data_IF_136706386662
#
_entry.id   IF_136706386662
#
_cell.length_a   1.000
_cell.length_b   1.000
_cell.length_c   1.000
_cell.angle_alpha   90.00
_cell.angle_beta   90.00
_cell.angle_gamma   90.00
#
_symmetry.space_group_name_H-M   'P 1'
#
loop_
_entity.id
_entity.type
_entity.pdbx_description
1 polymer ?
#
# COMPACT_ATOMS: atom_id res chain seq x y z
N UNK A 1 -41.87 21.77 24.54
CA UNK A 1 -42.02 22.85 26.08
C UNK A 1 -40.99 22.40 26.68
N UNK A 2 -39.84 23.14 27.21
CA UNK A 2 -38.56 22.88 27.18
C UNK A 2 -38.07 23.18 28.35
N UNK A 3 -36.92 22.87 28.66
CA UNK A 3 -35.85 23.19 29.68
C UNK A 3 -34.47 22.96 29.65
N UNK A 4 -34.13 24.38 29.63
CA UNK A 4 -33.59 25.71 30.16
C UNK A 4 -32.25 24.83 30.47
N UNK A 5 -31.29 26.41 30.77
CA UNK A 5 -29.95 26.07 31.14
C UNK A 5 -30.46 26.84 32.72
N UNK A 6 -28.63 25.77 33.74
CA UNK A 6 -28.46 27.18 34.33
C UNK A 6 -26.73 26.54 35.23
N UNK A 7 -25.56 27.29 34.55
CA UNK A 7 -24.60 27.17 35.40
C UNK A 7 -24.59 28.19 36.39
N UNK A 8 -23.53 27.74 37.35
CA UNK A 8 -22.07 27.65 37.53
C UNK A 8 -21.82 27.10 39.08
N UNK A 9 -20.80 26.54 39.75
CA UNK A 9 -20.46 26.48 41.07
C UNK A 9 -18.97 25.35 41.15
N UNK A 10 -17.34 26.23 40.52
CA UNK A 10 -16.25 26.36 41.63
C UNK A 10 -16.12 24.81 41.90
N UNK A 11 -14.83 25.04 41.82
CA UNK A 11 -13.48 24.26 42.30
C UNK A 11 -13.67 23.82 43.09
N UNK A 12 -13.40 22.22 43.97
CA UNK A 12 -12.01 21.91 45.03
C UNK A 12 -11.46 20.46 43.98
N UNK A 13 -10.32 20.68 44.76
CA UNK A 13 -9.11 19.58 44.15
C UNK A 13 -9.41 18.16 45.25
N UNK A 14 -9.62 17.19 44.89
CA UNK A 14 -8.90 15.98 46.15
C UNK A 14 -8.10 15.35 45.13
N UNK A 15 -6.90 14.63 46.13
CA UNK A 15 -6.03 13.69 45.95
C UNK A 15 -6.34 12.49 45.74
N UNK A 16 -5.36 11.62 45.18
CA UNK A 16 -4.51 10.67 45.75
C UNK A 16 -5.06 8.83 44.94
N UNK A 17 -3.90 8.50 45.04
CA UNK A 17 -3.87 6.94 45.00
C UNK A 17 -3.27 6.58 43.40
N UNK A 18 -1.89 6.58 43.36
CA UNK A 18 -1.57 5.60 42.54
C UNK A 18 -1.48 4.11 43.07
N UNK A 19 -1.36 3.18 42.25
CA UNK A 19 -1.54 1.71 42.30
C UNK A 19 -0.34 1.33 41.98
N UNK A 20 0.79 1.25 42.56
CA UNK A 20 2.34 0.28 42.03
C UNK A 20 2.03 -1.36 41.86
N UNK A 21 2.91 -1.41 40.85
CA UNK A 21 3.35 -2.71 40.50
C UNK A 21 5.10 -2.86 40.53
N UNK A 22 5.39 -4.04 40.93
CA UNK A 22 7.30 -4.24 41.05
C UNK A 22 7.74 -4.78 40.64
N UNK A 23 8.97 -4.53 39.99
CA UNK A 23 10.06 -5.52 40.15
C UNK A 23 11.53 -5.09 39.57
N UNK A 24 12.40 -4.55 40.70
CA UNK A 24 13.89 -5.12 40.50
C UNK A 24 14.86 -4.22 39.90
N UNK A 25 15.40 -3.13 40.57
CA UNK A 25 16.95 -3.61 40.18
C UNK A 25 17.22 -2.38 41.04
N UNK A 26 18.47 -3.15 42.76
CA UNK A 26 19.04 -2.34 43.59
C UNK A 26 20.57 -2.38 42.90
N UNK A 27 20.98 -0.59 42.74
CA UNK A 27 22.42 -0.47 43.69
C UNK A 27 22.83 0.65 42.79
N UNK A 28 22.44 1.82 43.95
CA UNK A 28 23.99 3.28 44.17
C UNK A 28 24.29 3.42 43.24
N UNK A 29 24.43 4.90 43.16
CA UNK A 29 24.90 6.03 43.01
C UNK A 29 25.95 6.28 42.14
N UNK A 30 25.81 7.36 41.10
CA UNK A 30 26.73 8.65 40.86
C UNK A 30 26.15 9.23 39.39
N UNK A 31 25.56 10.27 39.93
CA UNK A 31 25.16 11.32 39.21
C UNK A 31 25.98 11.96 37.72
N UNK A 32 25.46 11.70 36.62
CA UNK A 32 25.12 13.00 35.51
C UNK A 32 24.25 12.41 34.27
N UNK A 33 23.28 13.43 34.13
CA UNK A 33 22.86 13.51 32.44
C UNK A 33 21.83 12.25 31.87
N UNK A 34 20.57 12.00 32.62
CA UNK A 34 19.79 11.80 31.96
C UNK A 34 18.76 12.81 31.08
N UNK A 35 19.61 12.50 30.16
CA UNK A 35 18.71 13.80 29.18
C UNK A 35 17.17 12.82 28.62
N UNK A 36 16.56 13.63 29.80
CA UNK A 36 15.12 13.60 29.37
C UNK A 36 15.26 14.49 28.31
N UNK A 37 14.98 13.67 27.29
CA UNK A 37 14.76 14.93 26.02
C UNK A 37 13.08 15.60 26.83
N UNK A 38 12.78 15.96 27.23
CA UNK A 38 11.78 16.84 27.90
C UNK A 38 12.21 17.82 26.40
N UNK A 39 12.72 18.35 25.18
CA UNK A 39 12.56 19.33 24.63
C UNK A 39 11.48 18.47 23.41
N UNK A 40 10.33 18.03 24.39
CA UNK A 40 9.18 17.60 22.96
C UNK A 40 8.40 18.85 22.94
N UNK A 41 8.68 19.63 22.55
CA UNK A 41 8.00 20.57 21.93
C UNK A 41 6.70 21.03 21.12
N UNK A 42 6.18 19.69 21.70
CA UNK A 42 4.96 19.23 21.12
C UNK A 42 3.50 20.03 21.92
N UNK A 43 3.95 19.95 23.49
CA UNK A 43 2.44 20.15 24.25
C UNK A 43 2.40 21.58 25.48
N UNK A 44 3.39 21.60 25.78
CA UNK A 44 3.65 22.95 26.71
C UNK A 44 3.91 23.89 26.14
N UNK A 45 2.79 24.82 26.24
CA UNK A 45 3.16 26.53 26.64
C UNK A 45 3.66 26.64 27.63
N UNK A 46 4.53 26.50 28.48
CA UNK A 46 4.81 26.56 29.84
C UNK A 46 5.71 27.85 29.71
N UNK A 47 5.54 28.55 30.85
CA UNK A 47 5.91 29.90 31.00
C UNK A 47 7.32 29.34 31.38
N UNK A 48 8.52 30.72 31.25
CA UNK A 48 10.23 30.43 31.53
C UNK A 48 10.01 30.36 33.22
N UNK A 49 11.22 29.12 33.61
CA UNK A 49 11.58 29.10 35.04
C UNK A 49 11.86 30.62 35.89
N UNK A 50 11.70 30.59 36.70
CA UNK A 50 11.68 32.09 37.57
C UNK A 50 13.37 32.89 37.31
N UNK A 51 14.16 31.95 37.62
CA UNK A 51 15.56 31.80 37.46
C UNK A 51 16.26 32.39 36.00
N UNK A 52 15.44 32.33 34.84
CA UNK A 52 16.16 33.41 34.05
C UNK A 52 15.41 34.78 33.50
N UNK A 53 15.89 35.57 33.32
CA UNK A 53 15.42 36.68 32.76
C UNK A 53 14.16 36.19 31.61
N UNK A 54 13.09 37.10 32.36
CA UNK A 54 11.91 37.19 31.12
C UNK A 54 12.29 37.36 30.06
N UNK A 55 11.54 36.47 28.97
CA UNK A 55 11.60 36.79 27.87
C UNK A 55 11.55 38.07 27.16
N UNK A 56 12.00 39.43 26.43
CA UNK A 56 11.74 40.51 25.98
C UNK A 56 9.52 40.26 25.55
N UNK A 57 8.92 40.78 25.49
CA UNK A 57 7.72 41.05 25.06
C UNK A 57 7.26 40.88 24.01
N UNK A 58 8.45 41.28 23.21
CA UNK A 58 8.40 41.28 21.86
C UNK A 58 9.46 40.40 20.79
N UNK A 59 9.99 39.10 21.59
CA UNK A 59 10.68 37.67 21.40
C UNK A 59 9.27 36.87 21.81
N UNK A 60 8.53 37.09 23.17
CA UNK A 60 7.67 36.29 23.21
C UNK A 60 6.75 36.67 22.34
N UNK A 61 5.94 37.44 21.77
CA UNK A 61 4.79 37.96 20.54
C UNK A 61 5.35 37.23 19.60
N UNK A 62 6.48 37.37 19.13
CA UNK A 62 6.94 36.72 17.53
C UNK A 62 6.94 34.87 17.89
N UNK A 63 7.52 35.02 18.91
CA UNK A 63 7.56 33.10 19.10
C UNK A 63 5.88 32.76 19.28
N UNK A 64 5.13 33.15 19.84
CA UNK A 64 3.37 32.98 19.45
C UNK A 64 2.98 33.14 18.24
N UNK A 65 3.34 34.01 17.12
CA UNK A 65 3.19 33.90 16.11
C UNK A 65 3.38 33.46 14.97
N UNK A 66 5.01 33.09 15.07
CA UNK A 66 5.26 31.65 14.53
C UNK A 66 4.83 29.83 14.72
N UNK A 67 4.56 30.04 15.95
CA UNK A 67 4.11 28.88 16.85
C UNK A 67 2.16 28.63 15.99
N UNK A 68 1.64 29.65 15.95
CA UNK A 68 0.07 29.76 15.16
C UNK A 68 0.55 29.64 13.93
N UNK A 69 1.09 29.82 13.45
CA UNK A 69 1.30 29.84 11.92
C UNK A 69 1.84 28.57 11.50
N UNK A 70 3.06 27.48 12.84
CA UNK A 70 2.87 26.14 12.60
C UNK A 70 1.65 25.27 12.45
N UNK A 71 1.26 25.94 13.60
CA UNK A 71 -0.22 24.90 13.42
C UNK A 71 -1.45 24.94 12.81
N UNK A 72 -1.30 26.07 12.49
CA UNK A 72 -2.21 26.80 11.13
C UNK A 72 -1.94 25.82 9.73
N UNK A 73 -0.68 25.85 9.21
CA UNK A 73 -0.06 25.19 8.31
C UNK A 73 -0.38 23.40 8.44
N UNK A 74 -0.08 22.91 10.04
CA UNK A 74 -0.20 21.68 10.36
C UNK A 74 -1.83 21.28 9.94
N UNK A 75 -2.67 22.01 10.90
CA UNK A 75 -4.32 21.61 10.60
C UNK A 75 -4.18 21.72 9.29
N UNK A 76 -4.28 22.89 7.98
CA UNK A 76 -4.58 22.92 6.90
C UNK A 76 -3.99 21.72 6.16
N UNK A 77 -2.57 21.31 6.04
CA UNK A 77 -1.77 20.55 5.09
C UNK A 77 -2.57 18.68 5.57
N UNK A 78 -3.00 18.67 6.76
CA UNK A 78 -3.83 17.40 7.73
C UNK A 78 -5.23 17.33 6.87
N UNK A 79 -5.75 18.83 6.45
CA UNK A 79 -7.17 18.44 6.03
C UNK A 79 -6.57 17.92 4.71
N UNK A 80 -6.35 18.66 3.82
CA UNK A 80 -5.88 18.56 2.48
C UNK A 80 -5.49 17.15 2.45
N UNK A 81 -4.36 16.48 3.33
CA UNK A 81 -4.19 15.12 2.81
C UNK A 81 -5.32 14.53 3.05
N UNK A 82 -6.10 14.41 4.02
CA UNK A 82 -7.39 13.58 4.88
C UNK A 82 -8.29 13.99 3.16
N UNK A 83 -8.50 15.07 2.49
CA UNK A 83 -9.32 14.85 0.93
C UNK A 83 -8.92 13.97 0.28
N UNK A 84 -7.63 13.87 0.06
CA UNK A 84 -6.66 13.50 -0.64
C UNK A 84 -6.81 12.35 -0.63
N UNK A 85 -6.25 11.67 0.11
CA UNK A 85 -6.91 10.12 1.02
C UNK A 85 -8.17 9.97 -0.01
N UNK A 86 -9.13 10.57 0.61
CA UNK A 86 -10.81 10.34 0.73
C UNK A 86 -11.18 10.03 -0.92
N UNK A 87 -9.99 10.79 -1.85
CA UNK A 87 -10.44 10.92 -2.83
C UNK A 87 -10.02 9.86 -4.07
N UNK A 88 -8.12 9.53 -3.12
CA UNK A 88 -8.29 8.24 -3.65
C UNK A 88 -8.47 6.85 -3.74
N UNK A 89 -8.90 6.87 -2.12
CA UNK A 89 -9.90 5.63 -2.04
C UNK A 89 -10.88 5.16 -2.67
N UNK A 90 -11.69 6.66 -2.59
CA UNK A 90 -12.94 6.26 -3.72
C UNK A 90 -12.56 6.17 -5.25
N UNK A 91 -11.73 6.37 -5.60
CA UNK A 91 -11.28 5.94 -7.04
C UNK A 91 -11.05 4.52 -6.82
N UNK A 92 -10.19 4.25 -6.16
CA UNK A 92 -9.76 3.00 -5.96
C UNK A 92 -10.81 1.95 -5.46
N UNK A 93 -12.30 1.87 -5.11
CA UNK A 93 -13.27 1.24 -4.64
C UNK A 93 -13.98 1.13 -5.92
N UNK A 94 -13.90 2.41 -6.68
CA UNK A 94 -15.03 2.73 -7.77
C UNK A 94 -13.99 1.35 -8.92
N UNK A 95 -13.04 1.34 -8.82
CA UNK A 95 -12.31 0.58 -9.75
C UNK A 95 -12.68 -1.22 -9.44
N UNK A 96 -12.47 -1.26 -8.38
CA UNK A 96 -13.07 -2.57 -7.64
C UNK A 96 -13.92 -3.09 -8.33
N UNK A 97 -14.88 -2.30 -7.75
CA UNK A 97 -16.60 -2.28 -7.93
C UNK A 97 -16.48 -2.70 -9.43
N UNK A 98 -16.35 -1.85 -10.51
CA UNK A 98 -15.84 -2.24 -11.81
C UNK A 98 -15.53 -3.62 -11.76
N UNK A 99 -14.21 -3.74 -11.66
CA UNK A 99 -13.40 -5.02 -11.73
C UNK A 99 -14.53 -6.42 -11.64
N UNK A 100 -15.26 -6.11 -10.05
CA UNK A 100 -16.00 -7.16 -9.45
C UNK A 100 -17.01 -7.62 -10.46
N UNK A 101 -17.81 -6.31 -10.48
CA UNK A 101 -18.84 -6.26 -11.53
C UNK A 101 -18.94 -7.17 -13.01
N UNK A 102 -17.61 -6.68 -14.04
CA UNK A 102 -17.16 -7.19 -14.94
C UNK A 102 -16.65 -9.12 -14.66
N UNK A 103 -16.31 -9.06 -14.09
CA UNK A 103 -16.05 -10.53 -13.48
C UNK A 103 -17.17 -11.32 -13.10
N UNK A 104 -18.15 -10.89 -12.28
CA UNK A 104 -19.04 -11.39 -12.17
C UNK A 104 -20.16 -11.67 -13.64
N UNK A 105 -20.28 -10.43 -15.00
CA UNK A 105 -20.62 -10.91 -15.90
C UNK A 105 -20.42 -11.72 -16.92
N UNK A 106 -19.07 -11.72 -16.91
CA UNK A 106 -18.38 -12.73 -17.22
C UNK A 106 -18.40 -14.20 -17.35
N UNK A 107 -18.85 -14.50 -15.73
CA UNK A 107 -19.18 -16.12 -15.77
C UNK A 107 -20.59 -16.44 -15.54
N UNK A 108 -20.99 -15.11 -15.52
CA UNK A 108 -22.92 -15.64 -15.33
C UNK A 108 -23.35 -15.72 -16.73
N UNK A 109 -23.11 -14.46 -17.43
CA UNK A 109 -23.43 -14.04 -18.36
C UNK A 109 -22.66 -14.92 -20.00
N UNK A 110 -21.18 -14.46 -20.29
CA UNK A 110 -20.54 -14.35 -21.40
C UNK A 110 -20.17 -15.84 -21.48
N UNK A 111 -19.36 -16.19 -20.29
CA UNK A 111 -18.86 -17.65 -20.75
C UNK A 111 -19.78 -18.66 -20.98
N UNK A 112 -20.77 -19.21 -20.40
CA UNK A 112 -21.79 -20.16 -20.44
C UNK A 112 -22.38 -20.09 -22.14
N UNK A 113 -22.72 -18.74 -22.41
CA UNK A 113 -23.35 -18.79 -23.74
C UNK A 113 -21.79 -18.25 -24.97
N UNK A 114 -20.76 -18.62 -24.71
CA UNK A 114 -19.87 -18.21 -25.45
C UNK A 114 -20.25 -17.65 -27.02
N UNK A 115 -20.47 -18.82 -27.81
CA UNK A 115 -20.98 -18.96 -28.87
C UNK A 115 -22.05 -17.96 -29.33
N UNK A 116 -22.88 -17.46 -28.48
CA UNK A 116 -24.10 -16.71 -28.89
C UNK A 116 -23.64 -14.91 -28.57
N UNK A 117 -22.79 -14.89 -27.72
CA UNK A 117 -22.32 -13.69 -26.80
C UNK A 117 -21.06 -12.75 -27.43
N UNK A 118 -20.19 -13.47 -28.02
CA UNK A 118 -19.09 -13.49 -28.28
C UNK A 118 -18.64 -12.15 -29.58
N UNK A 119 -20.01 -11.88 -30.29
CA UNK A 119 -20.30 -11.27 -31.28
C UNK A 119 -21.04 -9.72 -30.47
N UNK A 120 -21.66 -10.28 -29.73
CA UNK A 120 -22.41 -8.75 -29.34
C UNK A 120 -21.59 -7.87 -28.66
N UNK A 121 -21.85 -6.62 -29.17
CA UNK A 121 -21.42 -5.09 -28.71
C UNK A 121 -21.07 -5.02 -27.00
N UNK A 122 -22.24 -5.24 -26.60
CA UNK A 122 -21.86 -5.23 -25.12
C UNK A 122 -20.43 -6.11 -24.35
N UNK A 123 -20.38 -7.03 -25.14
CA UNK A 123 -19.14 -8.25 -24.91
C UNK A 123 -17.84 -7.61 -25.22
N UNK A 124 -18.19 -6.58 -26.39
CA UNK A 124 -17.00 -6.42 -27.44
C UNK A 124 -16.61 -5.08 -26.60
N UNK A 125 -17.75 -4.06 -26.01
CA UNK A 125 -17.05 -3.09 -25.59
C UNK A 125 -16.54 -2.97 -24.04
N UNK A 126 -17.05 -4.60 -23.31
CA UNK A 126 -16.20 -4.93 -22.10
C UNK A 126 -15.14 -5.54 -22.18
N UNK A 127 -14.96 -6.59 -23.04
CA UNK A 127 -13.63 -6.90 -23.76
C UNK A 127 -11.87 -5.56 -23.74
N UNK A 128 -12.75 -4.16 -24.03
CA UNK A 128 -12.10 -3.38 -24.66
C UNK A 128 -11.53 -2.95 -23.54
N UNK A 129 -12.14 -2.09 -22.20
CA UNK A 129 -12.04 -1.89 -21.60
C UNK A 129 -11.43 -2.92 -20.01
N UNK A 130 -11.19 -4.51 -20.48
CA UNK A 130 -9.66 -5.00 -20.20
C UNK A 130 -10.68 -6.34 -19.55
N UNK A 131 -10.03 -7.33 -19.55
CA UNK A 131 -10.38 -8.35 -19.24
C UNK A 131 -10.11 -8.57 -17.48
N UNK A 132 -10.50 -9.13 -16.96
CA UNK A 132 -10.13 -9.51 -15.21
C UNK A 132 -9.07 -10.57 -15.67
N UNK A 133 -7.99 -10.23 -14.42
CA UNK A 133 -6.64 -11.34 -14.85
C UNK A 133 -7.63 -13.30 -14.56
N UNK A 134 -8.30 -13.07 -13.53
CA UNK A 134 -8.83 -14.91 -13.09
C UNK A 134 -9.16 -15.69 -14.65
N UNK A 135 -10.07 -15.11 -15.11
CA UNK A 135 -10.66 -15.38 -16.44
C UNK A 135 -9.71 -15.25 -17.54
N UNK A 136 -8.88 -14.54 -18.15
CA UNK A 136 -8.18 -14.31 -19.31
C UNK A 136 -7.83 -15.60 -19.82
N UNK A 137 -7.27 -16.31 -19.21
CA UNK A 137 -7.19 -17.84 -19.53
C UNK A 137 -8.15 -18.26 -20.55
N UNK A 138 -9.39 -18.15 -19.80
CA UNK A 138 -10.62 -19.36 -19.91
C UNK A 138 -11.02 -18.76 -21.63
N UNK A 139 -11.29 -17.09 -21.75
CA UNK A 139 -11.65 -16.66 -22.39
C UNK A 139 -10.60 -16.58 -23.34
N UNK A 140 -9.37 -16.37 -23.34
CA UNK A 140 -8.49 -16.61 -24.29
C UNK A 140 -8.30 -17.80 -25.27
N UNK A 141 -8.41 -19.32 -24.15
CA UNK A 141 -8.49 -20.75 -24.99
C UNK A 141 -9.41 -20.24 -25.89
N UNK A 142 -11.25 -19.58 -25.35
CA UNK A 142 -11.86 -20.05 -26.02
C UNK A 142 -12.04 -18.92 -27.72
N UNK A 143 -11.56 -18.19 -27.40
CA UNK A 143 -11.64 -17.21 -28.29
C UNK A 143 -10.09 -17.80 -29.58
N UNK A 144 -9.19 -18.03 -29.15
CA UNK A 144 -8.22 -18.58 -29.87
C UNK A 144 -8.82 -19.64 -30.41
N UNK A 145 -9.66 -20.64 -29.76
CA UNK A 145 -10.25 -21.76 -30.33
C UNK A 145 -9.06 -23.13 -30.16
N UNK A 146 -8.97 -24.15 -30.98
CA UNK A 146 -8.18 -25.31 -31.24
C UNK A 146 -8.47 -26.01 -32.31
N UNK A 147 -8.56 -24.94 -33.49
CA UNK A 147 -9.28 -25.75 -34.70
C UNK A 147 -8.29 -26.82 -35.30
N UNK A 148 -6.57 -27.20 -34.74
CA UNK A 148 -5.60 -27.80 -35.20
C UNK A 148 -5.88 -29.12 -34.11
N UNK A 149 -6.04 -29.10 -33.50
CA UNK A 149 -7.27 -30.19 -32.43
C UNK A 149 -5.49 -30.93 -31.34
N UNK A 150 -5.16 -30.06 -30.83
CA UNK A 150 -3.49 -30.14 -30.65
C UNK A 150 -4.10 -30.62 -28.91
N UNK A 151 -3.42 -31.54 -28.66
CA UNK A 151 -3.65 -32.46 -27.63
C UNK A 151 -2.25 -32.70 -26.63
N UNK A 152 -2.34 -31.88 -25.34
CA UNK A 152 -1.27 -32.33 -23.72
C UNK A 152 0.04 -33.46 -25.01
N UNK A 153 -0.49 -34.45 -25.38
CA UNK A 153 0.38 -35.51 -25.85
C UNK A 153 0.74 -35.12 -26.78
N UNK A 154 0.84 -34.64 -27.71
CA UNK A 154 1.01 -34.08 -29.07
C UNK A 154 2.15 -32.95 -28.81
N UNK A 155 1.72 -32.31 -27.74
CA UNK A 155 2.39 -31.27 -27.39
C UNK A 155 3.89 -31.15 -26.61
N UNK A 156 3.38 -32.73 -25.63
CA UNK A 156 4.80 -33.05 -25.11
C UNK A 156 5.74 -33.69 -25.75
N UNK A 157 5.36 -34.62 -27.37
CA UNK A 157 6.01 -35.50 -28.46
C UNK A 157 7.31 -34.16 -29.23
N UNK A 158 6.20 -33.17 -29.26
CA UNK A 158 6.99 -32.02 -30.47
C UNK A 158 7.98 -31.53 -29.42
N UNK A 159 7.70 -31.01 -27.88
CA UNK A 159 8.62 -30.93 -27.63
C UNK A 159 9.76 -31.64 -26.58
N UNK A 160 9.94 -32.75 -26.54
CA UNK A 160 10.83 -33.42 -26.42
C UNK A 160 11.68 -33.78 -28.03
N UNK A 161 11.43 -33.50 -28.69
CA UNK A 161 11.92 -33.79 -30.56
C UNK A 161 12.36 -32.74 -30.35
N UNK A 162 12.45 -31.46 -30.42
CA UNK A 162 12.88 -30.19 -30.07
C UNK A 162 13.70 -29.67 -28.90
N UNK A 163 13.95 -30.34 -28.66
CA UNK A 163 14.65 -30.64 -27.46
C UNK A 163 15.68 -31.18 -27.87
N UNK A 164 15.34 -32.68 -28.50
CA UNK A 164 16.88 -33.71 -28.91
C UNK A 164 17.53 -33.35 -29.76
N UNK A 165 16.48 -32.27 -30.78
CA UNK A 165 17.29 -31.77 -32.32
C UNK A 165 17.96 -30.33 -31.81
N UNK A 166 18.07 -29.54 -30.48
CA UNK A 166 18.96 -29.05 -30.51
C UNK A 166 19.72 -28.81 -29.57
N UNK A 167 19.79 -30.30 -28.73
CA UNK A 167 20.75 -30.91 -27.74
C UNK A 167 21.89 -30.94 -29.30
N UNK A 168 21.26 -32.02 -29.97
CA UNK A 168 22.27 -32.79 -30.96
C UNK A 168 23.10 -31.71 -31.64
N UNK A 169 22.42 -30.76 -32.58
CA UNK A 169 22.88 -29.55 -32.73
C UNK A 169 23.99 -28.87 -31.95
N UNK A 170 23.99 -28.80 -30.72
CA UNK A 170 24.55 -27.97 -29.65
C UNK A 170 25.91 -28.67 -29.59
N UNK A 171 25.30 -30.42 -29.26
CA UNK A 171 27.04 -31.26 -29.74
C UNK A 171 27.39 -31.37 -30.85
N UNK A 172 27.30 -31.56 -31.89
CA UNK A 172 27.69 -31.33 -33.19
C UNK A 172 28.21 -30.27 -33.47
N UNK A 173 28.01 -29.03 -33.22
CA UNK A 173 28.54 -28.04 -33.08
C UNK A 173 30.38 -27.74 -32.36
N UNK A 174 29.94 -28.40 -31.17
CA UNK A 174 31.14 -28.77 -30.37
C UNK A 174 32.11 -29.61 -30.96
N UNK A 175 31.87 -30.38 -31.73
CA UNK A 175 33.16 -31.14 -32.39
C UNK A 175 33.82 -30.98 -33.37
N UNK A 176 33.26 -29.52 -34.06
CA UNK A 176 34.05 -28.55 -35.01
C UNK A 176 34.06 -27.21 -34.93
N UNK A 177 34.76 -26.90 -33.31
CA UNK A 177 35.44 -25.91 -33.79
C UNK A 177 35.54 -25.59 -32.11
N UNK A 178 37.10 -26.46 -32.28
CA UNK A 178 38.00 -26.16 -30.91
C UNK A 178 38.49 -24.86 -30.50
N UNK A 179 37.51 -23.85 -30.01
CA UNK A 179 38.16 -22.56 -29.08
C UNK A 179 37.14 -22.21 -28.75
N UNK A 180 37.58 -22.03 -26.88
CA UNK A 180 37.18 -22.26 -25.84
C UNK A 180 36.20 -20.65 -25.57
N UNK A 181 34.97 -20.59 -25.94
CA UNK A 181 34.41 -19.19 -24.68
C UNK A 181 33.25 -20.26 -23.97
N UNK A 182 33.50 -19.94 -22.27
CA UNK A 182 32.07 -20.15 -21.46
C UNK A 182 31.31 -19.08 -22.21
N UNK A 183 30.03 -19.62 -22.20
CA UNK A 183 28.86 -18.86 -22.60
C UNK A 183 27.90 -18.95 -21.36
N UNK A 184 28.84 -17.64 -20.05
CA UNK A 184 27.99 -17.19 -19.02
C UNK A 184 26.34 -17.11 -19.48
N UNK A 185 25.51 -18.17 -18.77
CA UNK A 185 23.93 -17.53 -19.49
C UNK A 185 24.10 -16.78 -18.42
N UNK A 186 23.20 -15.71 -18.58
CA UNK A 186 22.63 -14.83 -17.10
C UNK A 186 21.53 -15.59 -16.89
N UNK A 187 21.47 -15.93 -15.85
CA UNK A 187 19.73 -15.84 -15.06
C UNK A 187 19.41 -14.53 -15.21
N UNK A 188 18.59 -14.84 -16.07
CA UNK A 188 17.21 -13.29 -15.72
C UNK A 188 16.30 -14.04 -14.75
N UNK A 189 16.45 -13.83 -13.32
CA UNK A 189 15.16 -13.53 -12.55
C UNK A 189 13.99 -13.04 -13.19
N UNK A 190 12.91 -13.84 -12.71
CA UNK A 190 11.57 -12.86 -12.82
C UNK A 190 11.65 -12.36 -11.17
#
# INVERSE_FOLDING_TARGET
LPWKSKSPIEDEEEQDQTQRCPSACSSSSRRSDECIATSTTALILENRPPNLPAKSFEEEAKHKQQYEEMIRGARKKELQDAKCRKKQAYQQQKLEEQLINATKTWNEEILPNWNSVKENRKTRDLWWKGLPPSIRGRVWKLAVGNDLNITQELFDICTARSKEKIWVSTDVKSCESSEGKYFFFPKYVF
#
